data_IF_933390261325
#
_entry.id   IF_933390261325
#
_cell.length_a   1.000
_cell.length_b   1.000
_cell.length_c   1.000
_cell.angle_alpha   90.00
_cell.angle_beta   90.00
_cell.angle_gamma   90.00
#
_symmetry.space_group_name_H-M   'P 1'
#
loop_
_entity.id
_entity.type
_entity.pdbx_description
1 polymer ?
#
# COMPACT_ATOMS: atom_id res chain seq x y z
N UNK A 1 -5.51 -3.57 10.42
CA UNK A 1 -5.41 -4.82 10.63
C UNK A 1 -5.13 -5.59 8.91
N UNK A 2 -4.07 -5.31 8.43
CA UNK A 2 -3.99 -6.25 7.27
C UNK A 2 -3.60 -7.89 6.99
N UNK A 3 -4.24 -8.82 7.29
CA UNK A 3 -3.53 -10.20 7.95
C UNK A 3 -2.97 -11.04 7.33
N UNK A 4 -3.36 -10.78 5.58
CA UNK A 4 -1.71 -11.39 4.49
C UNK A 4 -1.51 -10.34 3.28
N UNK A 5 -0.97 -10.16 3.63
CA UNK A 5 -0.46 -8.83 2.26
C UNK A 5 0.72 -9.79 1.94
N UNK A 6 0.52 -9.20 0.27
CA UNK A 6 1.76 -9.83 -0.65
C UNK A 6 3.50 -9.30 -0.77
N UNK A 7 3.97 -9.82 -1.20
CA UNK A 7 4.98 -9.08 -1.27
C UNK A 7 5.58 -8.31 -2.24
N UNK A 8 6.23 -7.59 -2.63
CA UNK A 8 6.20 -6.60 -3.90
C UNK A 8 7.99 -7.00 -4.25
N UNK A 9 8.12 -7.28 -5.46
CA UNK A 9 9.52 -7.59 -5.57
C UNK A 9 10.16 -6.61 -7.26
N UNK A 10 10.96 -5.67 -6.46
CA UNK A 10 11.53 -4.37 -6.94
C UNK A 10 12.59 -4.46 -8.31
N UNK A 11 12.10 -4.94 -9.71
CA UNK A 11 12.91 -4.82 -10.47
C UNK A 11 13.87 -3.96 -11.35
N UNK A 12 13.44 -2.86 -10.89
CA UNK A 12 14.15 -1.64 -11.38
C UNK A 12 14.41 -0.38 -9.80
N UNK A 13 15.18 -0.60 -9.19
CA UNK A 13 15.24 -0.46 -8.10
C UNK A 13 15.95 1.31 -7.91
N UNK A 14 16.26 1.97 -8.95
CA UNK A 14 16.30 3.58 -9.95
C UNK A 14 15.32 4.67 -9.86
N UNK A 15 14.38 3.58 -10.31
CA UNK A 15 13.24 4.85 -10.65
C UNK A 15 11.77 4.03 -9.51
N UNK A 16 12.40 3.43 -7.94
CA UNK A 16 11.34 3.00 -7.27
C UNK A 16 11.77 3.02 -6.13
N UNK A 17 10.84 3.94 -5.17
CA UNK A 17 11.25 4.35 -3.26
C UNK A 17 10.27 3.08 -2.77
N UNK A 18 10.50 2.53 -1.79
CA UNK A 18 10.09 1.54 -0.96
C UNK A 18 8.95 2.47 0.20
N UNK A 19 7.62 2.76 0.10
CA UNK A 19 6.79 3.24 1.36
C UNK A 19 6.50 2.83 2.42
N UNK A 20 6.02 1.46 2.19
CA UNK A 20 5.59 0.71 3.07
C UNK A 20 6.37 -1.02 2.78
N UNK A 21 6.42 -1.39 4.21
CA UNK A 21 7.47 -2.65 4.15
C UNK A 21 6.86 -3.60 6.29
N UNK A 22 6.73 -4.80 5.75
CA UNK A 22 6.26 -5.07 7.21
C UNK A 22 7.62 -5.16 8.27
N UNK A 23 7.67 -5.90 9.32
CA UNK A 23 8.24 -5.70 10.64
C UNK A 23 9.59 -6.99 9.90
N UNK A 24 10.72 -6.81 10.76
CA UNK A 24 11.66 -7.87 10.49
C UNK A 24 11.52 -9.39 10.86
N UNK A 25 10.31 -9.04 11.92
CA UNK A 25 9.25 -10.58 12.18
C UNK A 25 8.17 -11.54 11.30
N UNK A 26 8.27 -11.17 10.11
CA UNK A 26 7.89 -11.43 9.02
C UNK A 26 8.08 -13.16 8.29
N UNK A 27 7.16 -13.37 7.61
CA UNK A 27 7.25 -14.94 7.33
C UNK A 27 6.37 -14.79 5.67
N UNK A 28 6.97 -15.71 4.93
CA UNK A 28 6.38 -15.90 3.56
C UNK A 28 5.61 -17.36 3.91
N UNK A 29 4.18 -17.33 3.43
CA UNK A 29 3.74 -18.51 3.33
C UNK A 29 3.31 -18.52 1.46
N UNK A 30 3.50 -19.74 1.80
CA UNK A 30 3.18 -20.55 -0.06
C UNK A 30 1.27 -20.19 -0.37
N UNK A 31 1.01 -20.25 -1.45
CA UNK A 31 -0.22 -20.43 -1.75
C UNK A 31 -1.28 -21.55 -1.12
N UNK A 32 -0.15 -22.76 -1.06
CA UNK A 32 -0.72 -24.16 -0.92
C UNK A 32 -0.81 -24.58 0.60
N UNK A 33 -0.56 -23.85 1.42
CA UNK A 33 0.41 -23.68 2.96
C UNK A 33 -1.12 -23.17 3.76
N UNK A 34 -1.51 -24.03 4.84
CA UNK A 34 -2.64 -24.17 5.41
C UNK A 34 -2.37 -22.98 6.52
N UNK A 35 -3.30 -21.93 6.71
CA UNK A 35 -2.81 -20.48 7.67
C UNK A 35 -3.88 -21.11 8.70
N UNK A 36 -3.21 -21.38 9.55
CA UNK A 36 -3.70 -21.69 10.91
C UNK A 36 -3.24 -20.49 12.12
N UNK A 37 -4.08 -20.49 13.12
CA UNK A 37 -3.84 -19.28 14.12
C UNK A 37 -3.06 -20.40 15.13
N UNK A 38 -2.33 -21.34 15.14
CA UNK A 38 -1.74 -22.34 15.89
C UNK A 38 -0.18 -21.66 15.87
N UNK A 39 0.48 -20.70 14.66
CA UNK A 39 1.21 -19.69 15.08
C UNK A 39 1.68 -18.69 16.58
N UNK A 40 0.34 -18.70 16.85
CA UNK A 40 1.15 -18.37 17.72
C UNK A 40 1.19 -19.04 19.20
N UNK A 41 0.73 -20.43 19.42
CA UNK A 41 1.26 -20.95 20.26
C UNK A 41 2.35 -21.58 20.12
N UNK A 42 3.05 -21.75 18.42
CA UNK A 42 4.28 -22.22 17.92
C UNK A 42 4.80 -21.33 17.26
N UNK A 43 5.65 -20.42 17.47
CA UNK A 43 6.05 -19.18 16.60
C UNK A 43 7.11 -19.73 15.60
N UNK A 44 7.40 -18.90 14.36
CA UNK A 44 8.35 -20.04 14.28
C UNK A 44 9.45 -19.19 14.47
N UNK A 45 10.94 -20.24 13.78
CA UNK A 45 12.13 -20.89 15.05
C UNK A 45 12.51 -19.33 14.03
N UNK A 46 12.48 -19.26 13.00
CA UNK A 46 13.42 -18.33 12.11
C UNK A 46 12.25 -17.20 11.17
N UNK A 47 12.45 -15.42 11.16
CA UNK A 47 11.87 -15.00 10.29
C UNK A 47 12.44 -14.49 9.18
N UNK A 48 11.46 -14.60 7.58
CA UNK A 48 12.30 -14.22 6.83
C UNK A 48 12.67 -12.63 6.58
N UNK A 49 12.75 -11.77 7.78
CA UNK A 49 12.89 -10.31 7.66
C UNK A 49 12.07 -9.62 7.05
N UNK A 50 12.51 -8.52 6.71
CA UNK A 50 11.49 -7.36 6.07
C UNK A 50 10.75 -7.36 4.73
N UNK A 51 9.50 -7.55 4.72
CA UNK A 51 8.82 -7.68 3.11
C UNK A 51 8.58 -6.53 2.29
N UNK A 52 8.79 -5.76 1.47
CA UNK A 52 8.29 -4.63 1.11
C UNK A 52 6.33 -5.00 0.28
N UNK A 53 5.51 -4.33 1.06
CA UNK A 53 4.06 -4.14 0.73
C UNK A 53 3.93 -2.89 0.00
N UNK A 54 4.61 -1.87 -0.20
CA UNK A 54 4.47 -1.01 -0.55
C UNK A 54 5.33 -0.19 -1.30
N UNK A 55 5.07 0.72 -2.56
CA UNK A 55 6.31 1.43 -3.57
C UNK A 55 5.81 2.50 -3.95
N UNK A 56 6.58 3.34 -4.54
CA UNK A 56 6.40 4.73 -5.26
C UNK A 56 7.28 4.55 -6.56
N UNK A 57 6.39 4.07 -7.66
CA UNK A 57 7.52 4.02 -9.21
C UNK A 57 7.21 5.50 -9.88
N UNK A 58 8.18 6.17 -10.31
CA UNK A 58 8.60 7.74 -10.55
C UNK A 58 9.28 6.99 -12.11
N UNK A 59 8.65 6.63 -13.46
CA UNK A 59 8.73 6.87 -14.83
C UNK A 59 7.47 6.70 -15.64
N UNK A 60 7.80 6.86 -17.30
CA UNK A 60 7.36 6.31 -17.91
C UNK A 60 6.96 5.30 -18.12
N UNK A 61 5.80 5.15 -18.16
CA UNK A 61 4.86 3.98 -18.74
C UNK A 61 4.36 3.28 -19.66
N UNK A 62 4.76 2.09 -20.23
CA UNK A 62 4.31 1.82 -21.34
C UNK A 62 2.62 1.08 -21.57
N UNK A 63 1.76 1.21 -22.70
CA UNK A 63 0.46 1.14 -22.88
C UNK A 63 0.65 -0.32 -22.85
N UNK A 64 -0.28 -0.86 -22.58
CA UNK A 64 -1.05 -2.53 -22.74
C UNK A 64 -1.27 -2.37 -23.69
N UNK A 65 -1.81 -1.47 -24.61
CA UNK A 65 -2.59 -1.30 -26.07
C UNK A 65 -1.31 -0.92 -27.39
N UNK A 66 -0.40 -1.39 -26.52
CA UNK A 66 1.13 -1.10 -27.52
C UNK A 66 0.85 -1.64 -29.52
N UNK A 67 0.40 -2.96 -29.05
CA UNK A 67 0.22 -3.70 -30.51
C UNK A 67 -1.39 -3.24 -31.46
N UNK A 68 -2.27 -2.31 -30.72
CA UNK A 68 -3.43 -1.63 -31.12
C UNK A 68 -2.92 -0.73 -32.12
N UNK A 69 -4.08 -0.82 -33.10
CA UNK A 69 -3.77 0.07 -34.35
C UNK A 69 -4.60 1.07 -34.50
N UNK A 70 -4.06 3.01 -34.48
CA UNK A 70 -4.96 3.62 -34.40
C UNK A 70 -6.02 3.78 -35.60
N UNK A 71 -6.94 4.11 -35.14
CA UNK A 71 -8.20 4.69 -36.20
C UNK A 71 -8.52 5.91 -36.80
N UNK A 72 -9.46 6.09 -37.36
CA UNK A 72 -9.90 7.60 -37.14
C UNK A 72 -10.03 8.10 -36.03
N UNK A 73 -11.36 6.94 -34.91
CA UNK A 73 -11.63 7.94 -34.07
C UNK A 73 -10.87 7.89 -32.66
N UNK A 74 -9.89 6.80 -32.80
CA UNK A 74 -9.18 6.27 -31.81
C UNK A 74 -7.67 6.90 -31.67
N UNK A 75 -6.97 7.28 -31.25
CA UNK A 75 -5.35 7.38 -31.27
C UNK A 75 -5.00 7.12 -29.72
N UNK A 76 -4.35 5.71 -30.02
CA UNK A 76 -3.78 5.03 -28.75
C UNK A 76 -2.26 5.71 -28.25
N UNK A 77 -2.62 6.26 -27.42
CA UNK A 77 -1.41 6.50 -26.62
C UNK A 77 -0.32 5.40 -25.93
N UNK A 78 0.45 5.12 -26.51
CA UNK A 78 2.14 3.70 -26.66
C UNK A 78 2.57 4.38 -25.57
N UNK A 79 2.75 5.25 -25.05
CA UNK A 79 3.74 5.57 -23.60
C UNK A 79 3.09 6.83 -22.79
N UNK A 80 3.09 7.11 -21.90
CA UNK A 80 2.94 8.31 -21.22
C UNK A 80 3.92 9.58 -20.55
N UNK A 81 3.92 10.49 -20.39
CA UNK A 81 5.16 11.45 -20.44
C UNK A 81 5.14 10.83 -18.62
N UNK A 82 6.20 11.40 -18.19
CA UNK A 82 7.08 11.13 -16.78
C UNK A 82 5.95 10.89 -16.11
N UNK A 83 5.48 9.96 -15.30
CA UNK A 83 4.40 10.06 -14.40
C UNK A 83 4.41 9.70 -12.79
N UNK A 84 3.79 9.22 -12.02
CA UNK A 84 4.14 8.57 -10.15
C UNK A 84 2.93 8.05 -10.24
N UNK A 85 3.53 6.54 -9.52
CA UNK A 85 2.23 5.12 -9.77
C UNK A 85 2.37 5.15 -8.01
N UNK A 86 1.85 4.73 -7.16
CA UNK A 86 2.00 4.32 -5.82
C UNK A 86 1.02 2.51 -5.89
N UNK A 87 1.82 1.72 -5.82
CA UNK A 87 1.44 0.21 -5.28
C UNK A 87 1.31 0.10 -4.04
N UNK A 88 0.36 -0.85 -3.68
CA UNK A 88 0.20 -1.17 -2.42
C UNK A 88 -0.09 -2.86 -2.51
N UNK A 89 0.23 -3.30 -2.04
CA UNK A 89 -0.29 -5.12 -2.02
C UNK A 89 -1.50 -5.44 -1.24
N UNK A 90 -1.99 -4.35 -0.23
CA UNK A 90 -3.07 -5.08 0.28
C UNK A 90 -4.24 -3.82 0.65
N UNK A 91 -5.26 -4.18 -0.18
CA UNK A 91 -6.07 -3.11 -0.10
C UNK A 91 -7.25 -2.86 0.99
N UNK A 92 -7.03 -3.65 1.64
CA UNK A 92 -8.08 -3.66 3.45
C UNK A 92 -7.27 -2.25 3.77
N UNK A 93 -5.69 -1.32 3.90
CA UNK A 93 -5.38 -0.88 4.16
C UNK A 93 -6.22 0.70 4.54
N UNK A 94 -7.31 0.70 3.86
CA UNK A 94 -7.84 2.07 3.04
C UNK A 94 -9.52 2.08 3.96
N UNK A 95 -9.79 0.46 3.89
CA UNK A 95 -10.97 0.01 4.80
C UNK A 95 -11.27 0.33 6.24
N UNK A 96 -12.76 1.16 6.58
CA UNK A 96 -12.80 1.51 7.98
C UNK A 96 -13.52 0.27 8.31
N UNK A 97 -13.59 -0.07 9.51
CA UNK A 97 -13.80 -1.11 10.28
C UNK A 97 -16.02 -0.77 10.37
N UNK A 98 -16.46 -1.67 9.88
CA UNK A 98 -18.45 -1.61 9.80
C UNK A 98 -19.08 -2.71 11.36
N UNK A 99 -19.60 -1.89 12.28
CA UNK A 99 -20.93 -3.07 12.39
C UNK A 99 -21.90 -3.04 12.55
N UNK A 100 -22.76 -3.76 11.76
CA UNK A 100 -24.36 -3.63 11.34
C UNK A 100 -25.35 -2.99 12.40
N UNK A 101 -26.37 -2.39 12.49
CA UNK A 101 -26.88 -1.82 10.69
C UNK A 101 -25.95 -0.65 9.87
N UNK A 102 -25.02 0.27 11.03
CA UNK A 102 -25.21 1.48 10.35
C UNK A 102 -23.91 2.33 11.46
N UNK A 103 -23.36 1.31 11.86
CA UNK A 103 -22.25 2.40 12.68
C UNK A 103 -20.53 1.38 11.85
N UNK A 104 -20.05 2.96 11.12
CA UNK A 104 -18.72 2.58 10.40
C UNK A 104 -17.82 3.63 11.25
N UNK A 105 -16.69 3.27 11.86
CA UNK A 105 -15.97 3.55 12.72
C UNK A 105 -14.70 4.13 11.61
N UNK A 106 -14.03 4.91 11.78
CA UNK A 106 -13.05 6.09 11.49
C UNK A 106 -11.64 5.25 10.85
N UNK A 107 -11.09 5.12 9.86
CA UNK A 107 -9.81 4.80 9.61
C UNK A 107 -8.72 4.78 10.86
N UNK A 108 -8.04 3.40 10.77
CA UNK A 108 -7.88 2.88 11.88
C UNK A 108 -7.69 2.73 13.30
N UNK A 109 -9.33 2.51 13.39
CA UNK A 109 -9.83 2.28 14.80
C UNK A 109 -9.30 0.91 14.95
N UNK A 110 -9.04 0.68 15.63
CA UNK A 110 -8.63 -0.47 16.79
C UNK A 110 -9.08 -0.52 18.11
N UNK A 111 -9.95 -1.63 18.05
CA UNK A 111 -11.14 -1.90 19.32
C UNK A 111 -10.22 -2.72 20.27
N UNK A 112 -9.06 -3.02 20.09
CA UNK A 112 -8.39 -4.03 20.71
C UNK A 112 -6.79 -3.34 21.28
N UNK A 113 -6.65 -2.03 20.80
CA UNK A 113 -5.51 -1.28 21.45
C UNK A 113 -5.72 -1.20 22.94
N UNK A 114 -4.74 -1.77 23.50
CA UNK A 114 -4.29 -1.86 25.18
C UNK A 114 -4.18 -0.79 25.96
N UNK A 115 -3.63 0.34 24.77
CA UNK A 115 -3.04 1.47 25.29
C UNK A 115 -3.96 2.88 25.48
N UNK A 116 -5.84 2.29 25.26
CA UNK A 116 -6.64 3.49 25.64
C UNK A 116 -6.71 4.87 23.93
N UNK A 117 -6.26 4.45 23.08
CA UNK A 117 -5.87 5.22 21.65
C UNK A 117 -6.48 4.11 20.42
N UNK A 118 -7.65 4.15 20.68
CA UNK A 118 -8.55 3.41 19.85
C UNK A 118 -8.17 3.66 18.47
N UNK A 119 -7.49 4.66 17.79
CA UNK A 119 -7.50 5.11 16.57
C UNK A 119 -5.96 5.29 16.27
N UNK A 120 -5.47 4.66 15.21
CA UNK A 120 -3.92 4.87 14.42
C UNK A 120 -4.13 5.27 13.52
N UNK A 121 -3.65 6.71 13.69
CA UNK A 121 -3.49 7.47 11.83
C UNK A 121 -2.90 7.43 11.42
N UNK A 122 -1.63 5.86 11.30
CA UNK A 122 -0.91 5.76 10.52
C UNK A 122 -1.53 5.93 8.97
N UNK A 123 -2.20 5.04 8.94
CA UNK A 123 -3.28 4.68 7.42
C UNK A 123 -3.45 5.57 6.71
N UNK A 124 -4.56 6.38 7.57
CA UNK A 124 -5.00 7.91 7.62
C UNK A 124 -4.17 8.89 6.70
N UNK A 125 -2.66 8.99 7.91
CA UNK A 125 -1.88 10.09 7.07
C UNK A 125 -1.32 9.61 5.94
N UNK A 126 -0.67 8.27 5.75
CA UNK A 126 -0.12 7.39 4.53
C UNK A 126 -1.01 7.63 3.44
N UNK A 127 -2.51 7.52 3.19
CA UNK A 127 -3.57 7.43 2.34
C UNK A 127 -3.69 9.21 1.63
N UNK A 128 -3.74 9.98 2.66
CA UNK A 128 -4.02 11.44 2.10
C UNK A 128 -2.80 12.14 1.71
N UNK A 129 -1.30 12.18 2.66
CA UNK A 129 0.10 12.20 1.63
C UNK A 129 0.13 11.59 0.49
N UNK A 130 -0.09 10.43 0.10
CA UNK A 130 -0.12 9.47 -1.02
C UNK A 130 -1.06 10.13 -2.07
N UNK A 131 -2.31 10.59 -1.70
CA UNK A 131 -3.01 11.47 -2.58
C UNK A 131 -2.68 12.57 -3.13
N UNK A 132 -2.27 13.65 -2.17
CA UNK A 132 -1.56 15.18 -2.10
C UNK A 132 -0.41 14.74 -2.99
N UNK A 133 0.25 14.07 -2.83
CA UNK A 133 1.84 13.44 -3.34
C UNK A 133 1.46 13.20 -5.12
N UNK A 134 0.48 12.24 -5.21
CA UNK A 134 0.22 12.27 -7.03
C UNK A 134 -0.56 13.24 -7.21
N UNK A 135 -1.75 14.20 -6.81
CA UNK A 135 -1.84 15.31 -7.25
C UNK A 135 -1.12 16.41 -7.50
N UNK A 136 0.36 16.40 -7.57
CA UNK A 136 1.08 17.91 -7.30
C UNK A 136 0.88 18.84 -6.43
N UNK A 137 0.03 18.28 -5.21
CA UNK A 137 0.09 19.31 -4.10
C UNK A 137 1.21 19.40 -3.55
N UNK A 138 2.24 19.53 -3.76
CA UNK A 138 3.74 19.70 -2.88
C UNK A 138 3.67 20.75 -1.96
N UNK A 139 3.24 22.13 -2.99
CA UNK A 139 3.29 23.00 -2.08
C UNK A 139 2.45 22.54 -0.47
N UNK A 140 1.34 22.09 -0.57
CA UNK A 140 0.28 21.72 0.64
C UNK A 140 1.06 20.70 1.53
N UNK A 141 2.25 19.94 1.07
CA UNK A 141 2.52 18.75 1.46
C UNK A 141 3.86 19.32 2.68
N UNK A 142 4.80 20.45 2.00
CA UNK A 142 5.71 21.21 2.65
C UNK A 142 5.03 21.85 3.97
N UNK A 143 3.96 22.60 3.82
CA UNK A 143 3.51 23.18 4.89
C UNK A 143 3.00 22.52 6.08
N UNK A 144 2.57 21.08 5.71
CA UNK A 144 2.14 20.62 7.04
C UNK A 144 3.22 19.49 7.54
N UNK A 145 4.53 19.19 6.88
CA UNK A 145 5.11 18.62 7.69
C UNK A 145 6.36 19.57 8.24
N UNK A 146 6.48 20.66 8.36
CA UNK A 146 7.02 22.03 8.95
C UNK A 146 6.54 22.43 10.12
N UNK A 147 5.45 22.08 10.47
CA UNK A 147 4.54 22.79 11.51
C UNK A 147 4.51 21.48 12.72
N UNK A 148 4.61 20.43 12.40
CA UNK A 148 4.90 19.49 13.46
C UNK A 148 6.43 18.89 13.83
#
# INVERSE_FOLDING_TARGET
LTSFASSIEIIKPDKTTVLLSSSEKSNVLDEKENVSLDIINYPPEKFEGEKIVGVLIEDEFNSNFLELTDTKELKIKKKSSQNKMILISDGDIIANLYTPPNLHYILGYNPYNPWGHNILEGNTNFILNSIQYLCDDESLIKILNKTK
#
